data_IF_616091373694
#
_entry.id   IF_616091373694
#
_cell.length_a   1.000
_cell.length_b   1.000
_cell.length_c   1.000
_cell.angle_alpha   90.00
_cell.angle_beta   90.00
_cell.angle_gamma   90.00
#
_symmetry.space_group_name_H-M   'P 1'
#
loop_
_entity.id
_entity.type
_entity.pdbx_description
1 polymer ?
#
# COMPACT_ATOMS: atom_id res chain seq x y z
N UNK A 1 -38.13 11.30 54.51
CA UNK A 1 -37.17 10.76 53.71
C UNK A 1 -37.02 9.99 52.40
N UNK A 2 -36.28 10.63 51.84
CA UNK A 2 -36.17 10.10 50.08
C UNK A 2 -34.81 11.35 49.70
N UNK A 3 -33.84 10.50 49.77
CA UNK A 3 -32.61 10.89 49.41
C UNK A 3 -32.05 11.32 48.04
N UNK A 4 -32.06 12.16 47.82
CA UNK A 4 -31.70 12.23 45.85
C UNK A 4 -29.51 11.95 46.13
N UNK A 5 -29.95 10.76 44.93
CA UNK A 5 -28.26 10.95 45.03
C UNK A 5 -27.48 11.40 43.74
N UNK A 6 -26.51 12.44 43.92
CA UNK A 6 -25.92 13.17 43.10
C UNK A 6 -24.52 12.28 42.39
N UNK A 7 -24.53 12.00 41.31
CA UNK A 7 -23.99 11.55 40.69
C UNK A 7 -22.10 12.46 40.37
N UNK A 8 -21.04 11.42 40.37
CA UNK A 8 -20.21 12.07 40.71
C UNK A 8 -19.17 12.73 39.76
N UNK A 9 -18.08 13.37 39.43
CA UNK A 9 -18.18 13.76 38.12
C UNK A 9 -16.29 12.91 37.88
N UNK A 10 -16.18 12.99 37.00
CA UNK A 10 -15.39 11.49 36.31
C UNK A 10 -14.19 12.27 36.86
N UNK A 11 -12.98 11.69 37.81
CA UNK A 11 -11.78 11.80 37.70
C UNK A 11 -11.03 11.07 37.22
N UNK A 12 -10.57 11.89 35.79
CA UNK A 12 -9.43 11.32 34.81
C UNK A 12 -7.86 11.00 35.84
N UNK A 13 -7.42 10.60 36.12
CA UNK A 13 -6.03 10.25 36.40
C UNK A 13 -5.52 9.82 35.64
N UNK A 14 -4.40 9.52 34.81
CA UNK A 14 -3.72 9.02 33.77
C UNK A 14 -2.65 8.50 34.92
N UNK A 15 -2.85 7.20 34.16
CA UNK A 15 -1.53 5.84 34.51
C UNK A 15 -0.21 6.09 34.04
N UNK A 16 0.66 5.98 34.85
CA UNK A 16 1.95 6.33 33.54
C UNK A 16 2.52 5.26 32.59
N UNK A 17 2.14 5.96 31.30
CA UNK A 17 2.86 4.89 29.87
C UNK A 17 4.66 6.00 30.54
N UNK A 18 5.44 4.77 29.60
CA UNK A 18 6.33 4.84 29.32
C UNK A 18 6.83 4.94 27.46
N UNK A 19 7.93 5.68 27.22
CA UNK A 19 7.92 7.23 27.34
C UNK A 19 7.28 8.11 26.62
N UNK A 20 6.79 9.26 27.41
CA UNK A 20 6.05 10.20 27.20
C UNK A 20 6.89 11.03 26.13
N UNK A 21 6.27 10.80 24.42
CA UNK A 21 6.24 11.86 23.62
C UNK A 21 5.73 13.12 24.14
N UNK A 22 6.18 14.05 24.81
CA UNK A 22 5.75 15.26 25.31
C UNK A 22 5.52 15.81 23.83
N UNK A 23 3.97 16.15 23.49
CA UNK A 23 3.91 17.10 22.45
C UNK A 23 4.22 18.32 23.24
N UNK A 24 5.16 19.41 22.97
CA UNK A 24 5.59 20.68 23.92
C UNK A 24 4.54 21.57 23.04
N UNK A 25 3.32 22.01 23.36
CA UNK A 25 2.45 23.13 23.05
C UNK A 25 3.58 24.20 23.63
N UNK A 26 4.27 24.48 22.54
CA UNK A 26 5.34 26.14 22.43
C UNK A 26 4.16 26.93 22.61
N UNK A 27 3.52 27.62 23.99
CA UNK A 27 3.02 28.55 23.89
C UNK A 27 3.85 29.86 23.55
N UNK A 28 3.78 30.44 23.05
CA UNK A 28 4.77 32.01 22.30
C UNK A 28 3.86 33.20 23.61
N UNK A 29 5.25 33.37 24.74
CA UNK A 29 4.68 33.92 25.30
C UNK A 29 6.82 34.98 25.21
N UNK A 30 6.08 36.49 25.74
CA UNK A 30 7.32 37.60 25.17
C UNK A 30 8.11 37.52 26.64
N UNK A 31 9.33 37.66 25.80
CA UNK A 31 10.56 38.18 26.33
C UNK A 31 11.96 37.54 27.02
N UNK A 32 12.66 37.69 26.96
CA UNK A 32 14.03 36.95 26.78
C UNK A 32 14.65 36.74 28.03
N UNK A 33 15.53 35.76 28.84
CA UNK A 33 15.85 35.06 29.98
C UNK A 33 16.50 34.20 29.78
N UNK A 34 18.24 33.95 29.46
CA UNK A 34 18.98 33.33 30.41
C UNK A 34 19.32 31.86 30.18
N UNK A 35 19.27 30.62 29.37
CA UNK A 35 19.50 29.79 29.29
C UNK A 35 20.65 29.36 29.62
N UNK A 36 21.14 28.63 30.66
CA UNK A 36 22.12 27.68 31.25
C UNK A 36 21.96 26.29 30.57
N UNK A 37 22.64 25.83 30.12
CA UNK A 37 22.78 24.55 29.57
C UNK A 37 23.15 23.28 30.05
N UNK A 38 22.32 22.42 30.52
CA UNK A 38 22.46 21.15 31.22
C UNK A 38 22.84 20.23 29.96
N UNK A 39 23.85 19.60 29.73
CA UNK A 39 24.06 18.73 28.93
C UNK A 39 24.10 17.12 29.43
N UNK A 40 23.47 16.34 29.32
CA UNK A 40 23.45 15.21 29.68
C UNK A 40 24.22 14.43 29.22
N UNK A 41 25.12 13.87 29.79
CA UNK A 41 25.91 12.96 29.08
C UNK A 41 25.16 11.43 29.27
N UNK A 42 24.25 10.97 28.20
CA UNK A 42 24.07 9.39 28.00
C UNK A 42 25.20 8.65 28.19
N UNK A 43 25.37 7.52 28.52
CA UNK A 43 26.35 6.28 27.95
C UNK A 43 26.23 5.39 26.79
N UNK A 44 27.20 5.93 25.96
CA UNK A 44 27.13 4.85 24.68
C UNK A 44 27.24 3.49 25.26
N UNK A 45 26.17 3.04 25.15
CA UNK A 45 25.87 1.36 24.77
C UNK A 45 26.12 1.19 23.22
N UNK A 46 27.00 0.48 22.65
CA UNK A 46 27.35 0.31 21.21
C UNK A 46 26.05 0.32 20.52
N UNK A 47 25.60 1.36 19.63
CA UNK A 47 24.57 1.36 19.02
C UNK A 47 24.68 0.13 17.87
N UNK A 48 23.91 -1.12 18.04
CA UNK A 48 24.20 -1.66 16.92
C UNK A 48 23.64 -1.32 15.76
N UNK A 49 24.88 -1.43 14.64
CA UNK A 49 23.82 -0.45 13.49
C UNK A 49 22.93 -1.23 12.89
N UNK A 50 21.46 -0.28 12.71
CA UNK A 50 20.36 -0.92 12.33
C UNK A 50 20.02 -0.56 10.90
N UNK A 51 19.99 -1.57 10.02
CA UNK A 51 19.48 -1.14 8.54
C UNK A 51 17.76 -2.04 8.65
N UNK A 52 17.54 -0.96 8.35
CA UNK A 52 15.86 -0.84 7.81
C UNK A 52 15.18 -1.42 6.08
N UNK A 53 14.76 -2.41 6.53
CA UNK A 53 14.05 -3.62 5.64
C UNK A 53 13.01 -3.96 5.49
N UNK A 54 12.37 -3.04 5.65
CA UNK A 54 10.26 -2.82 5.89
C UNK A 54 10.22 -1.40 5.27
N UNK A 55 10.24 -1.34 3.91
CA UNK A 55 10.35 0.05 3.01
C UNK A 55 8.87 -0.15 2.65
N UNK A 56 8.02 -1.23 1.84
CA UNK A 56 7.19 -1.42 1.25
C UNK A 56 5.90 -0.37 1.80
N UNK A 57 5.16 0.28 1.27
CA UNK A 57 4.63 1.42 1.54
C UNK A 57 4.80 2.36 2.56
N UNK A 58 5.79 2.26 3.05
CA UNK A 58 6.63 3.09 4.24
C UNK A 58 8.04 3.88 3.82
N UNK A 59 8.49 4.10 2.78
CA UNK A 59 9.63 4.01 2.55
C UNK A 59 10.38 5.11 3.25
N UNK A 60 11.67 5.38 3.44
CA UNK A 60 12.27 6.47 4.22
C UNK A 60 11.82 7.85 3.56
N UNK A 61 11.23 8.86 4.03
CA UNK A 61 11.19 10.26 3.69
C UNK A 61 12.33 10.33 2.35
N UNK A 62 11.87 10.74 1.45
CA UNK A 62 12.65 11.71 0.14
C UNK A 62 13.24 12.87 0.30
N UNK A 63 14.11 13.11 0.54
CA UNK A 63 14.53 14.26 0.84
C UNK A 63 13.68 16.01 0.53
N UNK A 64 13.99 15.70 -0.90
CA UNK A 64 13.38 16.16 -2.19
C UNK A 64 11.48 16.56 -1.80
N UNK A 65 10.93 15.46 -1.36
CA UNK A 65 9.34 15.72 -0.87
C UNK A 65 9.41 16.21 0.50
N UNK A 66 10.41 15.59 1.75
CA UNK A 66 9.89 16.71 2.89
C UNK A 66 10.49 17.99 2.59
N UNK A 67 11.40 18.68 1.51
CA UNK A 67 11.77 20.19 1.25
C UNK A 67 10.20 20.99 0.63
N UNK A 68 9.98 20.21 -0.16
CA UNK A 68 8.48 20.67 -0.92
C UNK A 68 7.43 20.80 0.23
N UNK A 69 7.34 19.86 0.70
CA UNK A 69 6.37 19.76 1.93
C UNK A 69 6.09 20.97 2.78
N UNK A 70 7.35 21.20 3.25
CA UNK A 70 7.73 22.06 4.28
C UNK A 70 7.51 23.24 3.44
N UNK A 71 8.09 23.84 2.15
CA UNK A 71 7.58 25.40 1.67
C UNK A 71 6.12 24.83 1.54
N UNK A 72 5.44 24.45 1.30
CA UNK A 72 4.33 24.44 0.67
C UNK A 72 3.12 24.31 1.90
N UNK A 73 3.46 24.65 3.18
CA UNK A 73 2.63 24.57 4.43
C UNK A 73 2.19 26.33 4.73
N UNK A 74 3.17 26.75 4.27
CA UNK A 74 3.22 28.48 4.34
C UNK A 74 2.02 28.46 3.41
N UNK A 75 2.39 28.03 2.22
CA UNK A 75 1.81 28.83 0.61
C UNK A 75 0.41 28.13 0.15
N UNK A 76 0.51 26.47 0.57
CA UNK A 76 -0.62 25.75 0.19
C UNK A 76 -1.44 25.72 1.40
N UNK A 77 -1.85 25.83 2.14
CA UNK A 77 -2.71 25.72 3.38
C UNK A 77 -3.71 26.42 3.54
N UNK A 78 -4.68 27.35 1.83
CA UNK A 78 -5.64 27.71 2.39
C UNK A 78 -6.49 26.56 1.22
N UNK A 79 -7.94 26.78 1.25
CA UNK A 79 -8.78 25.62 0.10
C UNK A 79 -8.59 26.11 -1.17
N UNK A 80 -7.86 25.66 -2.13
CA UNK A 80 -7.69 25.43 -3.73
C UNK A 80 -8.89 25.86 -4.56
N UNK A 81 -9.72 25.40 -4.29
CA UNK A 81 -11.64 26.16 -4.94
C UNK A 81 -12.07 27.21 -4.40
N UNK A 82 -11.02 28.20 -3.74
CA UNK A 82 -11.62 29.66 -3.17
C UNK A 82 -10.93 30.44 -4.72
N UNK A 83 -11.42 31.67 -5.21
CA UNK A 83 -11.37 32.55 -5.82
C UNK A 83 -10.00 33.71 -5.22
N UNK A 84 -10.13 33.67 -3.85
CA UNK A 84 -9.11 34.59 -3.82
C UNK A 84 -7.34 34.44 -3.24
N UNK A 85 -6.52 34.96 -3.47
CA UNK A 85 -5.10 34.93 -3.58
C UNK A 85 -4.40 33.74 -3.35
N UNK A 86 -4.66 33.32 -2.05
CA UNK A 86 -4.34 32.15 -1.17
C UNK A 86 -4.93 30.70 -1.45
N UNK A 87 -6.41 30.90 -2.17
CA UNK A 87 -6.51 29.94 -2.70
C UNK A 87 -6.59 29.39 -4.29
N UNK A 88 -6.06 30.38 -5.22
CA UNK A 88 -5.07 30.37 -6.33
C UNK A 88 -3.93 30.01 -5.84
N UNK A 89 -3.03 30.41 -4.91
CA UNK A 89 -1.16 29.82 -4.95
C UNK A 89 -1.89 28.07 -4.64
N UNK A 90 -2.92 27.83 -3.32
CA UNK A 90 -3.12 26.15 -3.54
C UNK A 90 -3.51 25.72 -4.38
N UNK A 91 -4.80 26.50 -5.70
CA UNK A 91 -4.73 25.79 -6.61
C UNK A 91 -3.44 25.33 -7.92
N UNK A 92 -2.64 26.81 -7.80
CA UNK A 92 -1.31 26.34 -9.02
C UNK A 92 -0.32 25.44 -8.30
N UNK A 93 -0.35 25.24 -6.72
CA UNK A 93 0.24 24.04 -6.45
C UNK A 93 -0.04 23.01 -6.37
N UNK A 94 -1.64 22.27 -6.48
CA UNK A 94 -2.27 21.09 -6.35
C UNK A 94 -1.54 20.91 -7.96
N UNK A 95 -2.24 21.85 -8.72
CA UNK A 95 -2.08 21.69 -10.54
C UNK A 95 -0.75 21.06 -11.00
N UNK A 96 -0.01 21.80 -10.20
CA UNK A 96 1.50 21.02 -10.31
C UNK A 96 2.16 19.65 -9.76
N UNK A 97 1.40 19.55 -8.91
CA UNK A 97 1.85 18.11 -8.13
C UNK A 97 1.01 17.24 -8.99
N UNK A 98 -0.34 17.65 -9.82
CA UNK A 98 -1.40 16.36 -10.50
C UNK A 98 -0.10 16.47 -11.79
N UNK A 99 0.55 17.60 -12.68
CA UNK A 99 1.37 17.49 -13.37
C UNK A 99 2.28 15.95 -13.51
N UNK A 100 3.53 16.30 -12.02
CA UNK A 100 4.31 15.10 -11.96
C UNK A 100 3.14 13.74 -11.92
N UNK A 101 2.49 13.82 -11.24
CA UNK A 101 1.58 12.49 -11.05
C UNK A 101 0.96 11.72 -12.08
N UNK A 102 0.50 12.92 -13.33
CA UNK A 102 0.12 11.92 -14.96
C UNK A 102 1.18 12.42 -16.02
N UNK A 103 2.32 12.81 -15.40
CA UNK A 103 3.59 12.53 -16.62
C UNK A 103 3.79 11.31 -15.67
N UNK A 104 3.95 10.44 -14.47
CA UNK A 104 4.72 9.28 -14.07
C UNK A 104 3.43 8.52 -14.26
N UNK A 105 2.58 8.08 -14.48
CA UNK A 105 1.34 7.35 -14.80
C UNK A 105 1.32 7.55 -16.59
N UNK A 106 1.68 8.23 -17.28
CA UNK A 106 1.53 8.66 -18.77
C UNK A 106 0.49 8.63 -18.72
N UNK A 107 -0.73 9.66 -18.57
CA UNK A 107 -2.04 10.06 -17.93
C UNK A 107 -2.30 11.82 -18.30
N UNK A 108 -3.48 12.36 -18.52
CA UNK A 108 -3.59 13.82 -18.24
C UNK A 108 -4.01 14.05 -16.89
N UNK A 109 -3.35 15.30 -16.44
CA UNK A 109 -3.77 15.65 -14.94
C UNK A 109 -5.20 16.28 -14.72
N UNK A 110 -6.05 16.18 -15.45
CA UNK A 110 -7.43 15.87 -15.25
C UNK A 110 -8.14 14.64 -15.14
N UNK A 111 -7.50 13.70 -15.27
CA UNK A 111 -7.30 11.97 -14.78
C UNK A 111 -6.52 11.90 -13.44
N UNK A 112 -6.35 12.64 -12.55
CA UNK A 112 -5.68 12.35 -11.28
C UNK A 112 -6.35 13.10 -10.61
N UNK A 113 -6.87 11.95 -9.32
CA UNK A 113 -7.27 12.23 -8.07
C UNK A 113 -6.80 11.70 -7.09
N UNK A 114 -6.64 12.53 -5.64
CA UNK A 114 -6.00 12.39 -4.64
C UNK A 114 -6.55 12.33 -3.77
N UNK A 115 -6.34 11.46 -2.70
CA UNK A 115 -6.64 10.79 -1.68
C UNK A 115 -6.14 10.85 -0.43
N UNK A 116 -6.52 10.83 0.80
CA UNK A 116 -5.80 10.47 1.90
C UNK A 116 -4.64 9.25 2.12
N UNK A 117 -5.56 8.41 1.46
CA UNK A 117 -4.37 6.95 1.39
C UNK A 117 -4.47 6.26 0.14
N UNK A 118 -3.65 5.25 -0.09
CA UNK A 118 -3.34 3.74 -1.02
C UNK A 118 -4.51 3.26 -0.87
N UNK A 119 -5.27 2.77 0.24
CA UNK A 119 -6.29 2.01 0.67
C UNK A 119 -7.19 2.90 0.14
N UNK A 120 -7.63 4.22 0.65
CA UNK A 120 -8.84 4.80 0.37
C UNK A 120 -9.37 5.43 -1.15
N UNK A 121 -8.10 5.45 -1.79
CA UNK A 121 -7.83 5.46 -3.25
C UNK A 121 -8.13 4.42 -4.01
N UNK A 122 -7.79 3.21 -3.61
CA UNK A 122 -7.93 1.45 -3.96
C UNK A 122 -9.69 1.26 -3.92
N UNK A 123 -10.45 1.74 -2.93
CA UNK A 123 -11.55 1.18 -2.70
C UNK A 123 -12.37 2.47 -3.06
N UNK A 124 -12.14 3.90 -3.87
CA UNK A 124 -12.69 4.85 -4.25
C UNK A 124 -12.92 4.85 -6.01
N UNK A 125 -11.93 3.74 -6.38
CA UNK A 125 -11.76 3.51 -7.83
C UNK A 125 -12.21 2.35 -7.70
N UNK A 126 -12.17 1.31 -6.89
CA UNK A 126 -13.44 0.32 -7.39
C UNK A 126 -15.21 0.59 -7.31
N UNK A 127 -15.41 1.20 -6.06
CA UNK A 127 -16.74 1.45 -5.72
C UNK A 127 -16.95 2.19 -6.50
N UNK A 128 -16.00 3.23 -7.16
CA UNK A 128 -17.11 4.40 -8.00
C UNK A 128 -17.03 3.86 -9.51
N UNK A 129 -16.03 3.39 -9.63
CA UNK A 129 -16.44 2.72 -11.70
C UNK A 129 -17.58 1.23 -11.08
N UNK A 130 -17.40 0.67 -10.46
CA UNK A 130 -18.84 0.02 -10.05
C UNK A 130 -20.33 0.62 -10.08
N UNK A 131 -20.12 1.38 -9.20
CA UNK A 131 -21.65 2.21 -9.07
C UNK A 131 -21.60 2.82 -10.38
N UNK A 132 -20.57 3.40 -11.26
CA UNK A 132 -20.64 4.03 -12.52
C UNK A 132 -21.16 3.11 -13.58
N UNK A 133 -20.86 1.76 -13.69
CA UNK A 133 -21.08 0.98 -14.24
C UNK A 133 -22.39 0.15 -13.92
N UNK A 134 -22.60 0.29 -12.98
CA UNK A 134 -24.10 -0.89 -12.01
C UNK A 134 -25.41 -1.31 -12.78
N UNK A 135 -25.24 -0.53 -14.59
CA UNK A 135 -25.95 -0.91 -15.43
C UNK A 135 -25.35 -2.16 -15.82
N UNK A 136 -23.84 -2.58 -16.09
CA UNK A 136 -23.72 -3.64 -16.66
C UNK A 136 -23.66 -5.17 -15.72
N UNK A 137 -23.92 -5.04 -14.53
CA UNK A 137 -23.83 -5.31 -13.56
C UNK A 137 -23.03 -4.90 -12.08
N UNK A 138 -22.97 -6.02 -10.92
CA UNK A 138 -21.94 -6.01 -10.05
C UNK A 138 -20.63 -6.93 -9.87
N UNK A 139 -20.49 -8.01 -11.02
CA UNK A 139 -19.75 -8.58 -10.90
C UNK A 139 -17.97 -7.33 -10.90
N UNK A 140 -17.22 -8.43 -9.78
CA UNK A 140 -16.06 -7.74 -9.51
C UNK A 140 -15.12 -8.83 -10.06
N UNK A 141 -13.95 -9.01 -10.76
CA UNK A 141 -12.79 -10.26 -11.27
C UNK A 141 -11.57 -9.53 -10.93
N UNK A 142 -11.15 -10.27 -9.36
CA UNK A 142 -9.87 -10.01 -8.74
C UNK A 142 -9.27 -11.01 -8.84
N UNK A 143 -7.88 -10.83 -9.05
CA UNK A 143 -6.82 -11.97 -8.77
C UNK A 143 -6.91 -12.58 -7.02
N UNK A 144 -6.29 -13.36 -6.83
CA UNK A 144 -6.28 -14.09 -5.40
C UNK A 144 -5.68 -13.58 -4.71
N UNK A 145 -4.57 -13.26 -5.32
CA UNK A 145 -3.14 -12.15 -4.61
C UNK A 145 -3.38 -10.86 -4.55
N UNK A 146 -4.95 -10.07 -4.78
CA UNK A 146 -4.55 -8.93 -4.56
C UNK A 146 -4.96 -8.34 -3.18
N UNK A 147 -4.90 -7.03 -3.00
CA UNK A 147 -4.86 -6.51 -1.46
C UNK A 147 -6.35 -6.69 -0.73
N UNK A 148 -6.31 -7.12 0.53
CA UNK A 148 -7.45 -7.42 1.42
C UNK A 148 -8.93 -6.59 1.17
N UNK A 149 -8.08 -5.05 1.08
CA UNK A 149 -8.75 -3.98 0.93
C UNK A 149 -9.53 -3.91 -0.40
N UNK A 150 -9.53 -4.28 -1.38
CA UNK A 150 -9.76 -4.89 -2.79
C UNK A 150 -11.06 -6.07 -2.92
N UNK A 151 -10.29 -7.26 -2.04
CA UNK A 151 -11.36 -8.13 -1.56
C UNK A 151 -13.04 -7.52 -0.79
N UNK A 152 -12.31 -6.64 0.06
CA UNK A 152 -13.16 -6.35 0.79
C UNK A 152 -14.41 -5.23 0.11
N UNK A 153 -13.73 -4.28 -1.03
CA UNK A 153 -14.30 -3.57 -1.69
C UNK A 153 -15.72 -4.52 -2.82
N UNK A 154 -14.97 -5.54 -3.10
CA UNK A 154 -15.36 -6.12 -4.11
C UNK A 154 -16.74 -6.85 -3.41
N UNK A 155 -17.18 -7.35 -2.05
CA UNK A 155 -18.04 -8.04 -1.03
C UNK A 155 -18.73 -6.84 -0.72
N UNK A 156 -18.36 -5.88 -0.41
CA UNK A 156 -19.00 -4.43 -0.54
C UNK A 156 -20.03 -4.28 -1.72
N UNK A 157 -19.44 -4.33 -3.03
CA UNK A 157 -20.33 -3.83 -4.36
C UNK A 157 -21.10 -5.31 -4.56
N UNK A 158 -20.60 -6.27 -4.12
CA UNK A 158 -21.48 -7.63 -4.35
C UNK A 158 -23.34 -7.35 -2.98
N UNK A 159 -22.99 -6.92 -2.27
CA UNK A 159 -24.16 -6.39 -0.99
C UNK A 159 -24.57 -4.95 -1.61
N UNK A 160 -23.70 -4.18 -2.18
CA UNK A 160 -24.70 -3.01 -2.47
C UNK A 160 -25.37 -2.73 -3.88
N UNK A 161 -25.25 -4.03 -4.66
CA UNK A 161 -26.21 -4.37 -6.14
C UNK A 161 -27.42 -3.84 -5.91
N UNK A 162 -27.88 -4.37 -4.71
CA UNK A 162 -29.69 -4.60 -4.23
C UNK A 162 -29.67 -3.41 -4.81
N UNK A 163 -29.17 -2.74 -3.56
CA UNK A 163 -29.59 -1.38 -3.44
C UNK A 163 -29.26 0.10 -4.39
N UNK A 164 -28.83 -0.22 -5.53
CA UNK A 164 -28.34 0.67 -6.36
C UNK A 164 -28.69 0.72 -7.57
N UNK A 165 -29.64 -0.21 -8.22
CA UNK A 165 -30.36 -0.82 -9.00
C UNK A 165 -32.27 -0.27 -8.32
N UNK A 166 -32.77 0.77 -9.24
CA UNK A 166 -34.23 1.27 -9.29
C UNK A 166 -35.33 -0.40 -8.73
N UNK A 167 -36.30 0.25 -8.17
CA UNK A 167 -37.07 -0.99 -7.86
C UNK A 167 -37.76 -1.12 -9.39
N UNK A 168 -38.12 -2.77 -9.69
CA UNK A 168 -38.06 -3.05 -11.46
C UNK A 168 -39.72 -2.23 -11.46
N UNK A 169 -40.09 -2.12 -12.33
CA UNK A 169 -41.69 -1.44 -12.70
C UNK A 169 -42.04 -2.52 -12.24
N UNK A 170 -43.67 -2.36 -11.96
CA UNK A 170 -44.47 -3.90 -12.08
C UNK A 170 -44.81 -4.36 -13.11
N UNK A 171 -44.38 -5.76 -13.34
CA UNK A 171 -44.41 -6.14 -14.63
C UNK A 171 -43.72 -6.36 -15.64
N UNK A 172 -42.38 -6.09 -14.85
CA UNK A 172 -41.04 -6.98 -15.55
C UNK A 172 -40.16 -7.84 -14.88
N UNK A 173 -40.99 -9.22 -15.17
CA UNK A 173 -39.80 -10.60 -14.47
C UNK A 173 -38.34 -10.30 -14.48
N UNK A 174 -37.65 -9.48 -12.98
CA UNK A 174 -36.21 -9.92 -13.23
C UNK A 174 -36.08 -11.35 -13.68
N UNK A 175 -35.48 -12.09 -14.33
CA UNK A 175 -34.68 -13.29 -14.78
C UNK A 175 -33.82 -12.91 -13.23
N UNK A 176 -34.46 -13.91 -12.41
CA UNK A 176 -33.01 -13.67 -11.14
C UNK A 176 -31.88 -15.11 -11.14
N UNK A 177 -31.64 -14.72 -12.35
CA UNK A 177 -30.22 -15.36 -13.49
C UNK A 177 -28.86 -14.51 -13.35
N UNK A 178 -29.51 -12.86 -13.42
CA UNK A 178 -28.33 -12.10 -13.20
C UNK A 178 -27.79 -11.37 -12.17
N UNK A 179 -27.69 -11.80 -11.17
CA UNK A 179 -27.18 -11.54 -9.88
C UNK A 179 -25.37 -12.83 -10.11
N UNK A 180 -24.87 -11.61 -10.82
CA UNK A 180 -23.51 -11.95 -10.58
C UNK A 180 -22.93 -12.34 -9.16
N UNK A 181 -22.92 -13.08 -8.84
CA UNK A 181 -21.83 -13.52 -7.48
C UNK A 181 -20.78 -12.83 -7.39
N UNK A 182 -19.99 -12.51 -6.24
CA UNK A 182 -18.09 -12.33 -6.58
C UNK A 182 -18.20 -13.74 -6.65
N UNK A 183 -17.56 -13.55 -7.73
CA UNK A 183 -17.14 -14.85 -8.20
C UNK A 183 -15.52 -14.87 -7.49
N UNK A 184 -15.36 -16.15 -6.54
CA UNK A 184 -14.19 -16.64 -6.11
C UNK A 184 -12.48 -15.96 -7.14
N UNK A 185 -12.04 -15.60 -6.11
CA UNK A 185 -10.83 -14.55 -6.86
C UNK A 185 -10.42 -15.50 -7.55
N UNK A 186 -9.92 -15.22 -8.84
CA UNK A 186 -8.99 -15.56 -9.95
C UNK A 186 -7.82 -16.27 -9.57
N UNK A 187 -7.13 -17.91 -9.67
CA UNK A 187 -6.45 -18.61 -8.69
C UNK A 187 -5.12 -17.77 -9.60
N UNK A 188 -3.87 -18.12 -8.77
CA UNK A 188 -2.34 -17.73 -9.14
C UNK A 188 -2.02 -19.36 -9.23
N UNK A 189 -0.63 -18.77 -9.81
CA UNK A 189 0.40 -19.90 -10.00
C UNK A 189 1.02 -19.96 -8.71
N UNK A 190 2.14 -20.47 -8.64
CA UNK A 190 2.97 -21.08 -7.81
C UNK A 190 4.37 -19.83 -7.28
N UNK A 191 4.32 -19.26 -8.03
CA UNK A 191 5.45 -17.88 -8.15
C UNK A 191 4.01 -16.90 -7.68
N UNK A 192 2.95 -16.69 -7.70
CA UNK A 192 2.10 -15.67 -7.85
C UNK A 192 1.54 -14.81 -9.23
N UNK A 193 1.31 -15.42 -10.15
CA UNK A 193 0.90 -15.24 -11.35
C UNK A 193 -0.52 -15.48 -11.76
N UNK A 194 -1.31 -14.38 -12.03
CA UNK A 194 -2.72 -14.70 -12.35
C UNK A 194 -2.88 -15.87 -13.41
N UNK A 195 -3.69 -16.73 -13.04
CA UNK A 195 -3.92 -17.65 -14.47
C UNK A 195 -4.83 -16.85 -15.46
N UNK A 196 -4.29 -16.95 -16.49
CA UNK A 196 -4.85 -16.05 -17.25
C UNK A 196 -5.82 -16.43 -18.54
N UNK A 197 -5.59 -17.96 -18.25
CA UNK A 197 -7.07 -18.70 -19.02
C UNK A 197 -8.76 -18.11 -18.00
N UNK A 198 -8.35 -19.19 -16.49
CA UNK A 198 -8.96 -18.52 -16.01
C UNK A 198 -9.51 -16.66 -15.80
N UNK A 199 -8.87 -16.03 -15.76
CA UNK A 199 -9.04 -14.67 -15.81
C UNK A 199 -9.82 -14.50 -16.80
N UNK A 200 -9.19 -15.08 -18.08
CA UNK A 200 -10.32 -14.51 -19.46
C UNK A 200 -11.60 -15.38 -19.27
N UNK A 201 -11.68 -16.26 -18.66
CA UNK A 201 -13.14 -16.79 -18.58
C UNK A 201 -14.11 -16.19 -17.62
N UNK A 202 -13.33 -15.33 -16.68
CA UNK A 202 -14.00 -14.73 -15.33
C UNK A 202 -14.34 -13.48 -16.33
N UNK A 203 -13.56 -12.60 -16.60
CA UNK A 203 -13.87 -11.35 -16.95
C UNK A 203 -14.99 -10.96 -18.09
N UNK A 204 -14.89 -12.43 -19.23
CA UNK A 204 -15.83 -12.96 -20.15
C UNK A 204 -17.65 -13.42 -19.81
N UNK A 205 -17.67 -12.93 -18.44
CA UNK A 205 -18.91 -13.52 -17.66
C UNK A 205 -19.65 -12.23 -18.03
N UNK A 206 -21.39 -12.94 -18.14
CA UNK A 206 -21.77 -11.54 -18.01
C UNK A 206 -22.12 -10.45 -16.62
N UNK A 207 -22.73 -9.47 -16.59
CA UNK A 207 -22.34 -8.74 -15.49
C UNK A 207 -21.49 -8.05 -15.05
N UNK A 208 -20.32 -8.46 -15.46
CA UNK A 208 -18.84 -8.00 -15.34
C UNK A 208 -19.08 -6.44 -14.92
N UNK A 209 -19.12 -6.05 -13.83
CA UNK A 209 -18.57 -4.52 -13.87
C UNK A 209 -16.98 -4.01 -14.07
N UNK A 210 -16.36 -4.65 -13.72
CA UNK A 210 -14.69 -4.24 -13.31
C UNK A 210 -14.10 -5.12 -13.01
N UNK A 211 -12.91 -5.12 -13.63
CA UNK A 211 -11.72 -6.69 -13.25
C UNK A 211 -10.32 -5.28 -12.89
N UNK A 212 -10.05 -6.48 -11.50
CA UNK A 212 -8.71 -5.91 -10.81
C UNK A 212 -7.62 -6.54 -10.49
N UNK A 213 -6.38 -5.62 -11.32
CA UNK A 213 -5.05 -7.00 -11.02
C UNK A 213 -3.99 -5.60 -11.00
N UNK A 214 -3.38 -6.06 -9.65
CA UNK A 214 -1.99 -5.41 -9.20
C UNK A 214 -0.90 -5.68 -10.56
N UNK A 215 0.18 -4.41 -10.73
CA UNK A 215 0.75 -4.49 -11.63
C UNK A 215 1.81 -5.57 -10.82
N UNK A 216 2.24 -5.38 -9.79
CA UNK A 216 3.09 -6.44 -8.81
C UNK A 216 2.88 -6.19 -7.60
N UNK A 217 2.80 -7.50 -7.30
CA UNK A 217 2.75 -7.82 -5.59
C UNK A 217 3.51 -7.90 -4.72
N UNK A 218 3.07 -6.84 -3.50
CA UNK A 218 4.36 -6.27 -2.72
C UNK A 218 4.35 -7.02 -1.95
N UNK A 219 3.99 -8.65 -1.42
CA UNK A 219 4.18 -9.06 -0.64
C UNK A 219 5.61 -10.38 -1.37
N UNK A 220 5.32 -10.70 -2.38
CA UNK A 220 6.15 -11.70 -2.83
C UNK A 220 7.03 -11.23 -4.32
N UNK A 221 6.87 -10.19 -4.94
CA UNK A 221 7.59 -8.85 -5.74
C UNK A 221 7.24 -9.35 -7.03
N UNK A 222 6.05 -10.75 -7.04
CA UNK A 222 6.02 -11.14 -8.61
C UNK A 222 5.36 -9.92 -9.40
N UNK A 223 5.75 -9.84 -10.71
CA UNK A 223 4.97 -8.57 -11.36
C UNK A 223 4.16 -9.35 -11.97
N UNK A 224 2.62 -8.77 -12.47
CA UNK A 224 1.82 -9.63 -13.02
C UNK A 224 1.82 -9.70 -14.76
N UNK A 225 1.16 -10.51 -15.46
CA UNK A 225 1.29 -10.07 -17.32
C UNK A 225 0.34 -9.19 -17.66
N UNK A 226 0.24 -8.08 -17.31
CA UNK A 226 -1.25 -6.90 -17.08
C UNK A 226 -1.32 -6.67 -18.70
N UNK A 227 0.22 -6.79 -19.56
CA UNK A 227 -0.67 -6.39 -21.05
C UNK A 227 -1.53 -7.74 -21.29
N UNK A 228 -1.13 -8.74 -21.18
CA UNK A 228 -2.46 -10.01 -21.66
C UNK A 228 -3.52 -10.16 -20.43
N UNK A 229 -3.84 -9.85 -19.11
CA UNK A 229 -4.85 -9.40 -18.79
C UNK A 229 -5.76 -8.09 -19.37
N UNK A 230 -4.89 -7.30 -19.58
CA UNK A 230 -5.87 -5.81 -20.12
C UNK A 230 -6.69 -6.22 -21.45
N UNK A 231 -5.94 -7.21 -22.15
CA UNK A 231 -6.03 -7.67 -23.85
C UNK A 231 -7.69 -8.33 -23.77
N UNK A 232 -7.75 -9.18 -22.39
CA UNK A 232 -9.10 -9.64 -22.38
C UNK A 232 -9.92 -9.02 -21.61
N UNK A 233 -9.64 -7.86 -21.08
CA UNK A 233 -10.82 -7.20 -20.43
C UNK A 233 -10.98 -6.06 -21.37
N UNK A 234 -10.29 -5.55 -22.56
CA UNK A 234 -10.87 -4.63 -23.60
C UNK A 234 -11.54 -5.52 -24.83
N UNK A 235 -11.28 -6.80 -24.90
CA UNK A 235 -12.31 -7.99 -25.47
C UNK A 235 -13.70 -7.81 -24.57
N UNK A 236 -13.68 -7.87 -23.59
CA UNK A 236 -15.18 -8.27 -22.82
C UNK A 236 -15.97 -6.97 -22.74
N UNK A 237 -15.03 -5.89 -22.69
CA UNK A 237 -15.85 -4.27 -22.59
C UNK A 237 -15.83 -3.71 -21.26
N UNK A 238 -14.78 -4.56 -20.61
CA UNK A 238 -14.56 -4.62 -18.93
C UNK A 238 -13.56 -3.56 -18.94
N UNK A 239 -13.67 -2.23 -17.88
CA UNK A 239 -12.62 -1.51 -17.55
C UNK A 239 -11.54 -2.36 -16.35
N UNK A 240 -10.32 -2.24 -16.39
CA UNK A 240 -9.38 -2.86 -15.68
C UNK A 240 -8.99 -1.64 -14.90
N UNK A 241 -9.00 -1.95 -13.50
CA UNK A 241 -8.32 -0.93 -12.27
C UNK A 241 -6.82 -1.43 -11.79
N UNK A 242 -5.75 -0.99 -12.11
CA UNK A 242 -4.25 -1.58 -11.62
C UNK A 242 -4.00 -0.93 -10.52
N UNK A 243 -3.44 -1.56 -9.64
CA UNK A 243 -3.14 -1.45 -8.21
C UNK A 243 -1.24 -1.28 -8.16
N UNK A 244 -0.53 -0.18 -8.65
CA UNK A 244 1.02 -0.09 -8.78
C UNK A 244 1.28 0.64 -7.36
N UNK A 245 0.41 0.33 -6.44
CA UNK A 245 0.94 0.64 -5.08
C UNK A 245 2.56 0.21 -4.59
N UNK A 246 2.87 -0.93 -4.76
CA UNK A 246 3.97 -1.48 -4.39
C UNK A 246 5.33 -1.70 -6.10
N UNK A 247 4.84 -0.61 -6.92
CA UNK A 247 5.63 -0.60 -8.49
C UNK A 247 5.97 0.65 -8.36
N UNK A 248 4.93 1.46 -8.52
CA UNK A 248 5.44 2.85 -9.26
C UNK A 248 6.72 3.29 -8.15
N UNK A 249 7.81 4.36 -9.20
CA UNK A 249 8.92 4.41 -8.35
C UNK A 249 10.21 3.71 -8.13
N UNK A 250 9.78 2.30 -8.54
CA UNK A 250 10.39 1.24 -8.07
C UNK A 250 10.41 0.50 -9.67
N UNK A 251 9.88 -0.15 -10.34
CA UNK A 251 9.78 -0.92 -11.48
C UNK A 251 8.52 0.50 -12.39
N UNK A 252 9.02 -0.13 -13.76
CA UNK A 252 8.28 0.53 -15.14
C UNK A 252 6.52 0.76 -14.72
N UNK A 253 6.28 1.97 -15.58
CA UNK A 253 5.02 2.60 -15.23
C UNK A 253 4.34 1.46 -16.16
N UNK A 254 3.11 0.76 -15.23
CA UNK A 254 1.97 -0.37 -15.98
C UNK A 254 1.77 -0.01 -17.79
N UNK A 255 2.00 -0.83 -18.11
CA UNK A 255 2.09 -0.85 -19.78
C UNK A 255 0.68 -0.55 -20.25
N UNK A 256 -0.37 -1.01 -19.58
CA UNK A 256 -1.92 -1.10 -19.87
C UNK A 256 -2.85 -0.86 -18.80
N UNK A 257 -3.96 0.14 -18.81
CA UNK A 257 -4.94 0.38 -17.46
C UNK A 257 -6.10 1.21 -17.92
N UNK A 258 -7.70 0.98 -17.31
CA UNK A 258 -8.31 2.07 -17.72
C UNK A 258 -8.15 2.81 -16.16
N UNK A 259 -8.20 2.31 -15.31
CA UNK A 259 -7.63 2.72 -14.20
C UNK A 259 -6.67 2.54 -13.16
N UNK A 260 -5.50 3.45 -12.59
CA UNK A 260 -4.64 2.80 -11.55
C UNK A 260 -4.40 3.73 -10.32
N UNK A 261 -4.34 2.95 -9.30
CA UNK A 261 -3.65 3.74 -7.95
C UNK A 261 -2.28 3.17 -7.96
N UNK A 262 -1.77 4.22 -6.77
CA UNK A 262 -0.09 3.96 -6.37
C UNK A 262 -0.14 4.68 -5.10
N UNK A 263 0.85 4.69 -4.28
CA UNK A 263 1.24 4.53 -2.62
C UNK A 263 1.55 5.47 -3.03
N UNK A 264 2.35 6.90 -2.16
CA UNK A 264 2.99 7.46 -2.29
C UNK A 264 4.09 7.34 -1.12
N UNK A 265 3.40 6.44 -0.07
CA UNK A 265 4.25 5.73 0.58
C UNK A 265 5.47 4.96 0.48
N UNK A 266 5.53 4.25 -0.95
CA UNK A 266 6.62 3.54 -1.13
C UNK A 266 7.32 4.44 -2.24
N UNK A 267 7.59 5.61 -2.22
CA UNK A 267 8.74 6.59 -3.10
C UNK A 267 9.01 7.59 -1.69
N UNK A 268 8.79 6.98 -0.65
CA UNK A 268 9.10 8.21 0.59
C UNK A 268 8.16 9.63 0.30
N UNK A 269 7.11 9.79 0.18
CA UNK A 269 5.87 10.77 0.82
C UNK A 269 6.01 10.96 1.94
N UNK A 270 6.32 12.29 2.71
CA UNK A 270 6.12 12.72 3.80
C UNK A 270 4.80 12.76 4.47
N UNK A 271 4.08 12.60 3.67
CA UNK A 271 2.48 12.36 4.29
C UNK A 271 1.59 11.56 3.65
N UNK A 272 0.67 10.27 4.39
CA UNK A 272 0.05 9.65 3.12
C UNK A 272 -0.39 10.53 2.39
N UNK A 273 -0.78 9.44 0.78
CA UNK A 273 -1.47 10.04 -0.04
C UNK A 273 -1.48 8.70 -1.11
N UNK A 274 -2.63 8.63 -1.60
CA UNK A 274 -3.03 7.85 -2.59
C UNK A 274 -3.27 8.56 -4.06
N UNK A 275 -3.11 7.89 -5.19
CA UNK A 275 -3.14 8.79 -6.57
C UNK A 275 -3.68 7.53 -7.12
N UNK A 276 -5.08 8.06 -7.53
CA UNK A 276 -5.89 7.60 -8.34
C UNK A 276 -5.84 8.05 -9.37
N UNK A 277 -5.51 7.32 -11.08
CA UNK A 277 -5.79 8.01 -12.02
C UNK A 277 -6.73 6.95 -13.09
N UNK A 278 -7.77 8.10 -12.97
CA UNK A 278 -9.06 7.02 -14.44
C UNK A 278 -9.05 7.81 -15.32
N UNK A 279 -9.21 6.90 -16.89
CA UNK A 279 -9.39 7.47 -17.96
C UNK A 279 -10.85 8.36 -18.04
N UNK A 280 -10.51 9.22 -18.79
CA UNK A 280 -11.89 9.97 -19.01
C UNK A 280 -13.12 8.98 -19.76
N UNK A 281 -12.71 8.36 -20.15
CA UNK A 281 -13.60 6.77 -20.98
C UNK A 281 -14.25 6.34 -20.35
N UNK A 282 -13.52 5.92 -18.78
CA UNK A 282 -14.60 4.99 -17.76
C UNK A 282 -15.55 5.40 -16.52
N UNK A 283 -16.57 5.23 -16.82
CA UNK A 283 -17.38 5.86 -16.05
C UNK A 283 -17.50 5.34 -14.31
N UNK A 284 -17.02 6.96 -14.36
CA UNK A 284 -17.23 6.27 -11.95
C UNK A 284 -18.54 7.60 -11.74
N UNK A 285 -18.88 6.91 -9.99
CA UNK A 285 -20.22 7.64 -9.46
C UNK A 285 -19.92 7.54 -8.48
N UNK A 286 -19.37 8.86 -7.45
CA UNK A 286 -19.09 8.47 -6.23
C UNK A 286 -20.25 8.01 -5.53
N UNK A 287 -19.24 7.24 -4.54
CA UNK A 287 -19.75 6.36 -3.78
C UNK A 287 -20.14 6.81 -2.28
N UNK A 288 -19.98 7.96 -2.38
CA UNK A 288 -20.25 8.89 -1.38
C UNK A 288 -21.72 9.83 -1.56
N UNK A 289 -22.57 10.46 -0.82
CA UNK A 289 -23.65 11.16 -1.03
C UNK A 289 -22.98 12.22 -2.07
N UNK A 290 -24.10 12.69 -2.42
CA UNK A 290 -23.88 13.46 -3.66
C UNK A 290 -23.38 15.30 -3.21
N UNK A 291 -22.03 15.57 -3.76
CA UNK A 291 -21.51 16.95 -3.34
C UNK A 291 -21.31 17.72 -4.76
N UNK A 292 -21.23 18.93 -5.11
CA UNK A 292 -20.97 19.51 -6.38
C UNK A 292 -19.56 19.42 -6.51
N UNK A 293 -18.67 18.92 -5.37
CA UNK A 293 -17.49 19.00 -5.48
C UNK A 293 -16.94 17.54 -6.40
N UNK A 294 -16.42 16.52 -6.99
CA UNK A 294 -16.29 15.56 -7.25
C UNK A 294 -14.27 15.07 -6.69
N UNK A 295 -14.21 15.49 -5.18
CA UNK A 295 -13.53 15.31 -4.64
C UNK A 295 -13.54 14.71 -3.58
N UNK A 296 -12.24 13.85 -3.31
CA UNK A 296 -12.39 12.89 -1.68
C UNK A 296 -12.96 13.81 -1.00
N UNK A 297 -14.32 12.96 -0.55
CA UNK A 297 -14.91 13.67 1.28
C UNK A 297 -13.40 14.42 1.67
N UNK A 298 -13.60 15.48 2.32
CA UNK A 298 -12.58 16.61 2.66
C UNK A 298 -11.52 17.50 2.57
N UNK A 299 -11.97 17.10 0.70
CA UNK A 299 -10.33 17.59 -0.55
C UNK A 299 -9.31 17.00 -0.28
N UNK A 300 -8.36 17.96 -0.85
CA UNK A 300 -6.77 17.57 -1.14
C UNK A 300 -6.17 18.18 0.05
N UNK A 301 -5.03 17.56 0.84
CA UNK A 301 -4.03 18.08 1.44
C UNK A 301 -3.04 18.87 0.36
N UNK A 302 -2.93 20.10 -0.33
CA UNK A 302 -1.96 20.50 -0.96
C UNK A 302 -0.49 20.43 -0.78
N UNK A 303 -0.19 20.58 0.73
CA UNK A 303 1.12 20.51 0.90
C UNK A 303 2.08 18.75 0.89
N UNK A 304 0.65 18.09 1.26
CA UNK A 304 1.12 16.78 1.19
C UNK A 304 0.98 16.28 -0.33
N UNK A 305 0.62 16.68 -1.24
CA UNK A 305 0.01 16.66 -2.55
C UNK A 305 1.49 17.18 -3.25
N UNK A 306 1.75 18.47 -2.85
CA UNK A 306 3.55 18.62 -3.04
C UNK A 306 4.61 17.92 -3.01
N UNK A 307 4.79 17.40 -1.78
CA UNK A 307 5.87 16.87 -0.92
C UNK A 307 5.98 15.21 -1.62
N UNK A 308 4.62 14.73 -1.88
CA UNK A 308 4.33 13.67 -2.73
C UNK A 308 4.88 13.61 -3.96
N UNK A 309 4.62 14.52 -5.13
CA UNK A 309 4.89 15.01 -5.88
C UNK A 309 6.26 15.11 -6.45
N UNK A 310 7.07 16.00 -5.51
CA UNK A 310 8.45 15.96 -6.01
C UNK A 310 9.27 14.62 -5.30
N UNK A 311 8.91 13.78 -4.28
CA UNK A 311 9.33 12.76 -3.90
C UNK A 311 9.20 11.96 -5.55
N UNK A 312 8.44 11.64 -6.04
CA UNK A 312 8.27 11.11 -7.03
C UNK A 312 8.98 11.31 -8.23
N UNK A 313 8.82 12.76 -8.61
CA UNK A 313 10.05 13.43 -9.46
C UNK A 313 11.15 13.03 -9.27
N UNK A 314 11.57 12.85 -8.34
CA UNK A 314 13.13 12.93 -7.86
C UNK A 314 13.59 11.23 -8.09
N UNK A 315 12.30 10.69 -7.62
CA UNK A 315 12.73 8.98 -7.96
C UNK A 315 12.73 8.86 -9.14
N UNK A 316 11.92 8.87 -9.75
CA UNK A 316 11.95 8.55 -11.15
C UNK A 316 13.01 9.34 -12.11
N UNK A 317 13.41 9.84 -11.60
CA UNK A 317 14.67 10.92 -12.29
C UNK A 317 16.21 10.08 -12.60
N UNK A 318 16.00 9.01 -11.25
CA UNK A 318 17.53 7.95 -11.71
C UNK A 318 16.74 6.46 -11.12
N UNK A 319 15.53 6.57 -11.25
CA UNK A 319 14.91 4.98 -12.04
C UNK A 319 15.27 3.76 -12.23
N UNK A 320 15.81 3.60 -13.48
CA UNK A 320 16.51 2.52 -13.99
C UNK A 320 17.72 2.30 -13.62
N UNK A 321 18.70 2.94 -12.79
CA UNK A 321 20.16 2.93 -12.21
C UNK A 321 19.67 1.95 -11.27
N UNK A 322 18.45 2.84 -9.75
CA UNK A 322 18.34 2.27 -9.12
C UNK A 322 17.29 0.83 -8.85
N UNK A 323 16.89 0.70 -9.42
CA UNK A 323 16.36 -0.36 -10.22
C UNK A 323 16.94 -2.03 -10.35
N UNK A 324 18.02 -1.26 -11.34
CA UNK A 324 18.88 -1.79 -11.84
C UNK A 324 19.88 -2.56 -10.35
N UNK A 325 20.22 -1.68 -9.76
CA UNK A 325 21.29 -1.69 -8.76
C UNK A 325 20.30 -2.96 -7.10
N UNK A 326 19.00 -2.42 -6.82
CA UNK A 326 18.15 -3.04 -5.98
C UNK A 326 17.98 -4.31 -7.02
N UNK A 327 17.61 -4.63 -7.71
CA UNK A 327 17.44 -5.97 -8.48
C UNK A 327 18.85 -6.91 -8.32
N UNK A 328 19.88 -6.06 -8.70
CA UNK A 328 21.13 -6.98 -8.05
C UNK A 328 21.27 -7.44 -6.43
N UNK A 329 20.78 -6.29 -5.67
CA UNK A 329 21.03 -7.11 -4.52
C UNK A 329 19.68 -7.69 -3.69
N UNK A 330 18.34 -7.98 -4.42
CA UNK A 330 17.77 -8.84 -4.33
C UNK A 330 18.19 -10.55 -5.03
N UNK A 331 18.58 -10.01 -6.15
CA UNK A 331 18.82 -11.50 -6.25
C UNK A 331 20.01 -12.03 -5.54
N UNK A 332 20.91 -11.32 -5.18
CA UNK A 332 22.05 -11.83 -4.54
C UNK A 332 21.30 -12.16 -3.10
N UNK A 333 20.41 -11.42 -2.69
CA UNK A 333 19.73 -11.53 -1.14
C UNK A 333 19.20 -13.16 -1.00
N UNK A 334 18.23 -13.38 -2.21
CA UNK A 334 17.59 -14.63 -2.60
C UNK A 334 18.56 -15.78 -2.66
N UNK A 335 19.54 -15.85 -3.38
CA UNK A 335 20.60 -16.95 -3.51
C UNK A 335 20.97 -16.91 -2.27
N UNK A 336 21.35 -16.18 -1.50
CA UNK A 336 22.51 -16.57 -0.29
C UNK A 336 21.27 -17.10 1.02
N UNK A 337 20.22 -16.67 1.02
CA UNK A 337 19.26 -17.26 1.70
C UNK A 337 18.82 -18.95 0.78
N UNK A 338 18.80 -18.73 -0.12
CA UNK A 338 18.03 -20.46 -0.62
C UNK A 338 19.32 -21.23 -0.60
N UNK A 339 20.99 -20.65 -0.63
CA UNK A 339 21.98 -21.25 0.02
C UNK A 339 22.48 -21.23 1.55
N UNK A 340 21.85 -21.19 2.56
CA UNK A 340 22.85 -20.75 3.78
C UNK A 340 21.30 -20.63 4.81
N UNK A 341 20.18 -21.14 4.62
CA UNK A 341 19.29 -21.43 5.47
C UNK A 341 18.46 -22.60 5.65
N UNK A 342 18.87 -24.03 6.20
CA UNK A 342 18.34 -25.20 5.75
C UNK A 342 16.59 -24.91 6.09
N UNK A 343 15.76 -25.77 5.50
CA UNK A 343 14.24 -25.48 5.23
C UNK A 343 13.68 -24.17 4.52
N UNK A 344 14.54 -23.63 3.92
CA UNK A 344 13.94 -22.19 3.59
C UNK A 344 12.75 -22.08 1.96
N UNK A 345 12.04 -21.52 1.66
CA UNK A 345 10.84 -21.51 0.72
C UNK A 345 11.08 -20.37 0.53
N UNK A 346 11.65 -19.85 -0.53
CA UNK A 346 12.06 -18.26 -1.36
C UNK A 346 11.06 -18.35 -2.56
N UNK A 347 9.86 -17.28 -2.35
CA UNK A 347 8.74 -17.18 -2.50
C UNK A 347 8.96 -16.49 -3.82
N UNK A 348 7.71 -16.22 -4.90
CA UNK A 348 7.55 -14.98 -6.36
C UNK A 348 8.54 -15.38 -6.92
N UNK A 349 8.27 -14.73 -7.97
CA UNK A 349 9.02 -14.93 -9.40
C UNK A 349 10.54 -14.80 -9.38
N UNK A 350 11.11 -15.62 -9.87
CA UNK A 350 12.89 -15.78 -9.74
C UNK A 350 13.26 -14.64 -11.08
N UNK A 351 12.77 -14.16 -11.83
CA UNK A 351 12.80 -13.06 -12.69
C UNK A 351 11.96 -12.41 -13.11
N UNK A 352 10.72 -12.16 -13.19
CA UNK A 352 9.83 -10.87 -12.96
C UNK A 352 9.35 -10.95 -12.06
N UNK A 353 10.27 -9.41 -11.27
CA UNK A 353 9.73 -9.48 -10.06
C UNK A 353 10.01 -8.06 -9.74
N UNK A 354 9.42 -7.44 -8.58
CA UNK A 354 9.85 -6.27 -8.25
C UNK A 354 11.38 -6.10 -7.58
N UNK A 355 12.51 -4.97 -7.77
CA UNK A 355 13.43 -5.14 -7.91
C UNK A 355 13.51 -4.84 -5.75
N UNK A 356 13.02 -4.49 -5.34
CA UNK A 356 13.10 -3.83 -3.95
C UNK A 356 12.35 -5.12 -3.10
N UNK A 357 11.37 -6.51 -3.36
CA UNK A 357 10.64 -7.10 -2.40
C UNK A 357 11.21 -8.74 -2.71
N UNK A 358 11.88 -8.84 -1.51
CA UNK A 358 12.14 -10.77 -1.76
C UNK A 358 11.69 -11.29 0.09
N UNK A 359 10.24 -12.44 -0.40
CA UNK A 359 10.23 -12.91 0.72
C UNK A 359 10.60 -14.36 0.92
N UNK A 360 10.41 -15.04 1.79
CA UNK A 360 10.83 -16.36 2.47
C UNK A 360 10.15 -16.91 3.51
N UNK A 361 9.87 -18.34 3.57
CA UNK A 361 9.43 -18.98 4.81
C UNK A 361 10.58 -20.05 5.49
N UNK A 362 10.68 -19.76 6.42
CA UNK A 362 11.63 -20.95 7.22
C UNK A 362 10.91 -21.77 7.95
N UNK A 363 10.78 -22.63 7.75
CA UNK A 363 10.16 -24.22 8.51
C UNK A 363 10.75 -24.47 9.91
N UNK A 364 9.70 -24.71 10.64
CA UNK A 364 9.87 -24.65 12.08
C UNK A 364 10.27 -23.61 12.72
N UNK A 365 9.98 -22.73 12.06
CA UNK A 365 10.10 -21.21 12.91
C UNK A 365 8.61 -20.69 12.93
N UNK A 366 8.48 -19.86 13.95
CA UNK A 366 7.49 -18.67 14.06
C UNK A 366 7.83 -17.79 13.59
N UNK A 367 7.13 -16.91 13.09
CA UNK A 367 7.57 -15.46 11.88
C UNK A 367 7.57 -14.32 12.90
N UNK A 368 7.16 -14.36 14.05
CA UNK A 368 6.90 -13.34 14.74
C UNK A 368 8.30 -12.85 15.70
N UNK A 369 8.41 -14.42 16.31
CA UNK A 369 9.75 -14.66 17.02
C UNK A 369 11.00 -14.51 16.19
N UNK A 370 10.95 -14.48 14.63
CA UNK A 370 12.55 -14.67 13.60
C UNK A 370 12.10 -13.39 13.58
N UNK A 371 11.49 -12.51 13.32
CA UNK A 371 11.37 -10.69 13.31
C UNK A 371 12.07 -10.49 14.70
N UNK A 372 11.51 -10.44 15.93
CA UNK A 372 11.95 -10.16 17.13
C UNK A 372 13.29 -10.23 17.11
N UNK A 373 14.13 -11.69 16.53
CA UNK A 373 15.43 -11.80 17.34
C UNK A 373 16.05 -10.89 16.26
N UNK A 374 15.30 -11.11 14.66
CA UNK A 374 16.38 -9.92 13.75
C UNK A 374 16.58 -8.55 14.14
N UNK A 375 15.19 -8.18 14.79
CA UNK A 375 15.31 -6.34 15.84
C UNK A 375 16.13 -6.91 16.28
N UNK A 376 16.34 -7.76 17.69
CA UNK A 376 17.46 -7.57 18.01
C UNK A 376 19.18 -7.42 17.88
N UNK A 377 19.11 -8.08 16.79
CA UNK A 377 20.70 -8.02 15.92
C UNK A 377 20.61 -6.80 15.37
N UNK A 378 19.42 -5.90 15.09
CA UNK A 378 19.26 -4.30 14.14
C UNK A 378 19.09 -4.19 12.98
N UNK A 379 18.06 -5.46 12.18
CA UNK A 379 17.51 -5.45 11.19
C UNK A 379 15.67 -5.65 11.50
N UNK A 380 15.21 -4.58 11.02
CA UNK A 380 13.80 -4.10 10.86
C UNK A 380 13.33 -4.80 9.79
N UNK A 381 12.00 -5.89 9.60
CA UNK A 381 12.17 -6.46 8.02
C UNK A 381 10.39 -6.72 8.52
N UNK A 382 9.42 -7.28 7.79
CA UNK A 382 8.17 -7.20 7.60
C UNK A 382 8.11 -8.71 8.34
N UNK A 383 7.01 -9.00 8.58
CA UNK A 383 6.12 -10.22 8.28
C UNK A 383 4.59 -10.40 7.84
N UNK A 384 4.46 -11.34 7.00
CA UNK A 384 3.84 -11.68 5.62
C UNK A 384 2.71 -12.07 6.49
N UNK A 385 2.48 -12.17 7.52
CA UNK A 385 1.06 -13.12 8.65
C UNK A 385 0.99 -12.75 9.88
N UNK A 386 1.62 -11.10 10.46
CA UNK A 386 1.43 -10.68 11.78
C UNK A 386 1.06 -9.38 11.48
N UNK A 387 2.28 -8.36 10.59
CA UNK A 387 2.37 -6.92 10.78
C UNK A 387 0.63 -6.16 10.87
N UNK A 388 -0.13 -6.45 9.64
CA UNK A 388 -1.45 -5.52 9.80
C UNK A 388 -2.86 -6.14 9.83
N UNK A 389 -2.62 -7.12 10.42
CA UNK A 389 -4.46 -8.06 11.02
C UNK A 389 -4.30 -8.59 12.54
N UNK A 390 -5.09 -7.92 13.60
CA UNK A 390 -5.46 -7.99 14.19
C UNK A 390 -5.52 -9.73 14.68
N UNK A 391 -5.73 -10.66 13.44
CA UNK A 391 -6.37 -11.76 13.53
C UNK A 391 -5.11 -12.64 13.07
N UNK A 392 -5.06 -13.95 13.69
CA UNK A 392 -3.90 -14.53 13.25
C UNK A 392 -3.65 -15.75 12.24
N UNK A 393 -4.28 -14.93 11.08
CA UNK A 393 -4.32 -15.32 9.98
C UNK A 393 -3.49 -15.90 9.31
N UNK A 394 -3.33 -16.95 8.30
CA UNK A 394 -1.98 -16.83 7.51
C UNK A 394 -1.95 -15.90 6.35
N UNK A 395 -0.89 -15.60 5.72
CA UNK A 395 -0.76 -14.56 4.70
C UNK A 395 -1.90 -15.11 3.66
N UNK A 396 -2.72 -14.73 2.77
CA UNK A 396 -4.12 -14.65 1.79
C UNK A 396 -3.16 -14.77 0.71
N UNK A 397 -1.77 -14.32 0.46
CA UNK A 397 -1.02 -14.35 -0.69
C UNK A 397 -0.51 -15.87 -1.03
N UNK A 398 0.34 -16.07 0.34
CA UNK A 398 1.06 -17.10 0.59
C UNK A 398 0.17 -18.50 0.15
N UNK A 399 -1.06 -18.35 0.97
CA UNK A 399 -1.83 -19.59 1.09
C UNK A 399 -2.69 -19.24 -0.39
N UNK A 400 -2.69 -18.27 -1.33
CA UNK A 400 -3.45 -18.09 -2.85
C UNK A 400 -2.57 -19.38 -4.00
N UNK A 401 -1.01 -18.93 -3.30
CA UNK A 401 0.39 -19.75 -4.20
C UNK A 401 0.71 -21.11 -4.21
N UNK A 402 -0.32 -21.52 -3.00
CA UNK A 402 0.18 -22.73 -2.46
C UNK A 402 1.12 -22.85 -1.52
N UNK A 403 1.87 -21.94 -0.65
CA UNK A 403 3.43 -21.55 -0.43
C UNK A 403 3.10 -21.85 1.11
N UNK A 404 4.50 -22.17 1.85
CA UNK A 404 4.37 -22.11 2.72
C UNK A 404 4.10 -20.64 3.58
N UNK A 405 2.69 -20.68 4.73
CA UNK A 405 2.48 -19.56 5.12
C UNK A 405 3.15 -19.47 6.84
N UNK A 406 3.93 -20.25 7.22
CA UNK A 406 4.33 -20.17 8.34
C UNK A 406 6.28 -19.46 8.47
N UNK A 407 6.82 -19.43 9.29
CA UNK A 407 8.25 -18.36 9.26
C UNK A 407 8.65 -17.20 8.33
N UNK A 408 7.36 -17.04 8.10
CA UNK A 408 7.13 -16.14 6.94
C UNK A 408 7.97 -14.52 7.51
N UNK A 409 9.17 -13.74 6.38
CA UNK A 409 9.88 -13.47 6.33
C UNK A 409 9.93 -11.94 5.49
N UNK A 410 9.51 -10.94 5.11
CA UNK A 410 9.34 -9.66 3.92
C UNK A 410 10.30 -9.37 3.88
N UNK A 411 11.03 -8.87 2.98
CA UNK A 411 12.10 -8.08 3.22
C UNK A 411 12.06 -7.02 1.90
N UNK A 412 12.25 -5.71 2.20
CA UNK A 412 11.78 -4.68 1.48
C UNK A 412 12.31 -3.52 1.37
N UNK A 413 13.42 -3.47 0.56
CA UNK A 413 14.88 -2.87 0.71
C UNK A 413 14.39 -1.16 -0.23
N UNK A 414 14.88 0.07 0.78
CA UNK A 414 15.01 1.21 0.68
C UNK A 414 15.77 1.71 -0.41
N UNK A 415 16.01 3.21 -0.69
CA UNK A 415 16.96 3.62 -1.92
C UNK A 415 18.60 4.30 -1.02
N UNK A 416 18.16 3.65 -0.32
CA UNK A 416 19.90 4.07 0.68
C UNK A 416 20.47 2.64 1.12
N UNK A 417 19.92 1.27 1.02
CA UNK A 417 20.08 0.07 1.16
C UNK A 417 21.60 -0.22 0.79
N UNK A 418 22.63 -0.59 1.21
CA UNK A 418 23.89 -1.06 0.01
C UNK A 418 23.84 -2.36 0.16
N UNK A 419 24.92 -2.67 -0.48
CA UNK A 419 25.50 -4.44 -0.55
C UNK A 419 25.98 -4.65 0.62
N UNK A 420 27.15 -3.90 1.32
CA UNK A 420 27.54 -4.56 2.88
C UNK A 420 26.68 -4.60 3.49
N UNK A 421 24.74 -3.74 3.67
CA UNK A 421 23.89 -4.21 4.48
C UNK A 421 23.04 -5.46 4.46
N UNK A 422 23.03 -5.87 2.93
CA UNK A 422 22.53 -6.95 2.62
C UNK A 422 23.44 -8.38 3.56
N UNK A 423 24.65 -8.35 2.50
CA UNK A 423 25.78 -9.31 3.00
C UNK A 423 25.34 -9.64 4.60
N UNK A 424 25.49 -8.10 5.38
CA UNK A 424 25.44 -8.74 6.68
C UNK A 424 24.03 -9.19 7.42
N UNK A 425 22.97 -8.61 6.67
CA UNK A 425 21.99 -9.31 7.03
C UNK A 425 21.71 -11.19 6.39
N UNK A 426 22.11 -11.54 5.40
CA UNK A 426 22.02 -12.86 4.56
C UNK A 426 23.27 -13.83 5.55
N UNK A 427 23.98 -12.91 6.05
CA UNK A 427 25.00 -13.96 7.18
C UNK A 427 24.68 -13.92 8.56
N UNK A 428 23.92 -13.05 8.96
CA UNK A 428 23.15 -13.11 10.56
C UNK A 428 22.27 -14.14 10.44
N UNK A 429 21.36 -14.53 8.89
CA UNK A 429 20.10 -14.95 9.36
C UNK A 429 19.87 -16.43 9.42
N UNK A 430 20.74 -17.22 8.79
CA UNK A 430 20.85 -18.27 9.44
C UNK A 430 21.32 -18.59 11.36
N UNK A 431 21.65 -17.93 11.74
CA UNK A 431 21.81 -17.91 13.20
C UNK A 431 20.66 -17.83 13.99
N UNK A 432 20.16 -16.73 13.09
CA UNK A 432 18.63 -16.22 14.09
C UNK A 432 17.60 -17.10 13.85
N UNK A 433 17.67 -17.56 12.59
CA UNK A 433 16.95 -18.97 12.41
C UNK A 433 17.25 -20.08 12.92
N UNK A 434 18.34 -20.71 13.24
CA UNK A 434 19.09 -21.44 14.55
C UNK A 434 18.58 -21.26 15.59
N UNK A 435 18.59 -20.16 16.19
CA UNK A 435 18.28 -19.86 17.58
C UNK A 435 16.75 -19.87 17.93
N UNK A 436 15.84 -18.93 17.07
CA UNK A 436 14.43 -19.34 17.24
C UNK A 436 14.29 -21.06 17.04
N UNK A 437 14.70 -21.53 16.15
CA UNK A 437 14.17 -22.82 16.69
C UNK A 437 14.53 -24.03 17.17
N UNK A 438 16.06 -23.60 18.09
CA UNK A 438 16.31 -24.06 19.14
C UNK A 438 15.28 -23.44 20.47
N UNK A 439 14.60 -22.51 20.52
CA UNK A 439 13.93 -21.88 21.62
C UNK A 439 12.33 -22.33 21.30
N UNK A 440 12.62 -23.06 20.11
CA UNK A 440 10.93 -24.01 20.05
C UNK A 440 11.21 -25.60 20.10
N UNK A 441 12.48 -25.98 20.79
CA UNK A 441 12.70 -26.91 21.10
C UNK A 441 12.82 -27.69 20.33
N UNK A 442 13.02 -27.56 18.56
CA UNK A 442 13.58 -28.04 17.16
C UNK A 442 15.33 -28.37 17.23
N UNK A 443 15.67 -29.35 17.83
CA UNK A 443 16.80 -29.65 17.39
C UNK A 443 16.87 -30.87 16.69
N UNK A 444 18.66 -30.74 15.47
CA UNK A 444 18.58 -31.87 15.03
C UNK A 444 18.46 -32.25 13.50
N UNK A 445 18.24 -31.02 12.90
CA UNK A 445 17.94 -30.87 11.54
C UNK A 445 19.06 -30.71 10.67
#
# INVERSE_FOLDING_TARGET
MGTATRAAPWDFRPRPLQPSVQIAVVRAGPGPGRGQAVVAQAASVARVKRTYLDAGGRAPLHPAGLAAQTAALDEGWADPRRLHAEGRRARMLLDAAREVFAEGLACRPEEVHLGPSHTVALQHGLLGIARGRRRAGSGIVLSAVERAALHAGAQLVAERHGSWTRPARPGHARSEEAAAHPGAPVPVDRVGRVDLEAWRAAVGLPGVALAVLQHANGEVGTVQPLTAAYDATQAAGVPLLVDAGSSLGHHGIPPAWDAVVADAGDWGAPSPLGVLAVRTRVRMAPDWPEDEDRWFPGGVPVPAALGAAAALRATLADQEEAEQRRRRLIGRLRDQVAQRVPDVDVVGDPEDRLPHVATFSCLYVDGEALVTELDRRGFAVGSGSACTSSSLEPSHVLAAMGALTHGNVRVTLSREVTEAEVDRFADELPEAVAQVRRSLGVQGL
#
